data_IF_476855413961
#
_entry.id   IF_476855413961
#
_cell.length_a   1.000
_cell.length_b   1.000
_cell.length_c   1.000
_cell.angle_alpha   90.00
_cell.angle_beta   90.00
_cell.angle_gamma   90.00
#
_symmetry.space_group_name_H-M   'P 1'
#
loop_
_entity.id
_entity.type
_entity.pdbx_description
1 polymer ?
#
# COMPACT_ATOMS: atom_id res chain seq x y z
N UNK A 1 -3.64 -6.83 -11.60
CA UNK A 1 -3.20 -6.35 -10.53
C UNK A 1 -4.05 -5.18 -9.56
N UNK A 2 -4.02 -5.21 -8.50
CA UNK A 2 -4.30 -4.05 -7.45
C UNK A 2 -3.55 -4.19 -6.64
N UNK A 3 -3.87 -2.86 -5.83
CA UNK A 3 -2.84 -2.22 -4.83
C UNK A 3 -3.95 -1.87 -3.58
N UNK A 4 -3.45 -2.38 -2.31
CA UNK A 4 -4.07 -2.50 -1.28
C UNK A 4 -3.68 -1.29 -0.68
N UNK A 5 -4.41 -0.77 -0.27
CA UNK A 5 -3.63 0.47 0.98
C UNK A 5 -4.66 -0.16 2.34
N UNK A 6 -3.62 -0.10 3.42
CA UNK A 6 -4.10 -0.27 4.49
C UNK A 6 -3.17 0.34 5.93
N UNK A 7 -4.35 1.41 6.70
CA UNK A 7 -3.86 2.30 7.55
C UNK A 7 -2.98 1.73 8.17
N UNK A 8 -1.69 1.90 8.76
CA UNK A 8 -0.96 1.64 9.69
C UNK A 8 -1.13 1.77 11.32
N UNK A 9 -1.34 0.64 11.76
CA UNK A 9 -1.48 1.14 13.26
C UNK A 9 -0.35 1.50 13.82
N UNK A 10 -0.34 1.99 15.04
CA UNK A 10 0.62 2.83 15.33
C UNK A 10 1.92 1.80 16.33
N UNK A 11 1.23 0.39 16.97
CA UNK A 11 1.58 -0.29 17.46
C UNK A 11 2.41 -1.10 16.22
N UNK A 12 2.34 -1.77 15.13
CA UNK A 12 2.85 -1.78 14.05
C UNK A 12 4.10 -1.29 13.31
N UNK A 13 3.47 0.00 13.22
CA UNK A 13 4.45 1.00 12.30
C UNK A 13 5.53 0.55 12.18
N UNK A 14 6.38 0.17 13.40
CA UNK A 14 7.51 -0.02 13.81
C UNK A 14 8.44 -1.15 13.20
N UNK A 15 7.42 -2.36 12.61
CA UNK A 15 7.61 -3.34 12.18
C UNK A 15 7.25 -3.52 10.82
N UNK A 16 6.10 -2.35 10.33
CA UNK A 16 5.76 -2.31 8.95
C UNK A 16 6.90 -1.83 8.43
N UNK A 17 7.40 -0.41 8.89
CA UNK A 17 8.80 -0.11 8.59
C UNK A 17 10.31 -0.58 7.83
N UNK A 18 10.77 -1.46 9.11
CA UNK A 18 11.19 -2.70 9.04
C UNK A 18 11.31 -3.84 7.69
N UNK A 19 9.40 -4.00 7.67
CA UNK A 19 9.56 -5.06 6.50
C UNK A 19 9.67 -4.16 5.24
N UNK A 20 8.96 -2.95 5.04
CA UNK A 20 9.73 -2.05 3.80
C UNK A 20 10.95 -1.71 3.69
N UNK A 21 11.81 -1.70 4.22
CA UNK A 21 13.10 -1.43 4.20
C UNK A 21 13.62 -2.62 3.83
N UNK A 22 13.12 -4.23 4.01
CA UNK A 22 13.67 -5.28 3.90
C UNK A 22 13.17 -5.53 2.07
N UNK A 23 11.86 -5.43 1.65
CA UNK A 23 11.02 -5.14 0.94
C UNK A 23 12.40 -4.67 -0.62
N UNK A 24 12.08 -3.32 0.05
CA UNK A 24 13.26 -2.72 -0.91
C UNK A 24 14.73 -3.00 -0.94
N UNK A 25 15.38 -3.21 0.30
CA UNK A 25 16.87 -4.33 -0.53
C UNK A 25 16.03 -5.86 -0.75
N UNK A 26 15.55 -6.45 -1.10
CA UNK A 26 14.97 -7.29 -1.58
C UNK A 26 14.91 -6.82 -2.92
N UNK A 27 14.19 -5.70 -3.79
CA UNK A 27 14.09 -5.38 -5.03
C UNK A 27 15.16 -5.18 -5.95
N UNK A 28 16.05 -4.49 -4.46
CA UNK A 28 17.45 -3.80 -4.75
C UNK A 28 18.26 -4.97 -5.46
N UNK A 29 18.21 -5.72 -4.86
CA UNK A 29 19.11 -6.95 -4.95
C UNK A 29 18.73 -7.84 -6.35
N UNK A 30 17.33 -7.86 -7.10
CA UNK A 30 16.81 -8.19 -7.49
C UNK A 30 16.34 -10.26 -6.63
N UNK A 31 16.37 -10.46 -5.38
CA UNK A 31 15.97 -11.35 -4.66
C UNK A 31 14.36 -11.33 -4.67
N UNK A 32 13.67 -12.41 -5.71
CA UNK A 32 12.60 -12.15 -6.05
C UNK A 32 11.78 -13.08 -4.32
N UNK A 33 12.69 -14.33 -3.62
CA UNK A 33 12.36 -15.00 -3.10
C UNK A 33 12.28 -13.49 -1.63
N UNK A 34 13.44 -12.84 -1.54
CA UNK A 34 13.20 -12.12 -0.23
C UNK A 34 11.99 -11.15 -0.60
N UNK A 35 11.71 -10.57 -2.02
CA UNK A 35 10.32 -9.92 -2.38
C UNK A 35 9.34 -10.28 -1.51
N UNK A 36 9.31 -11.61 -2.53
CA UNK A 36 7.61 -12.35 -1.55
C UNK A 36 7.38 -12.44 -0.09
N UNK A 37 8.81 -13.17 0.38
CA UNK A 37 9.02 -12.94 1.72
C UNK A 37 8.23 -11.29 2.84
N UNK A 38 8.97 -10.42 2.05
CA UNK A 38 8.81 -9.48 2.97
C UNK A 38 7.61 -9.10 2.45
N UNK A 39 6.79 -9.34 1.60
CA UNK A 39 5.32 -8.68 0.93
C UNK A 39 4.63 -9.65 2.01
N UNK A 40 4.56 -10.80 2.06
CA UNK A 40 3.74 -11.71 2.59
C UNK A 40 3.82 -11.09 4.05
N UNK A 41 4.91 -10.90 4.37
CA UNK A 41 5.09 -10.23 6.07
C UNK A 41 3.92 -9.14 6.06
N UNK A 42 4.41 -7.84 5.31
CA UNK A 42 3.57 -6.66 5.51
C UNK A 42 2.10 -7.34 5.43
N UNK A 43 1.48 -8.19 4.42
CA UNK A 43 0.20 -8.24 4.69
C UNK A 43 -0.47 -8.91 5.51
N UNK A 44 0.31 -9.65 6.63
CA UNK A 44 -0.11 -10.25 7.76
C UNK A 44 -0.19 -9.32 9.10
N UNK A 45 1.07 -8.57 8.56
CA UNK A 45 1.13 -6.93 9.82
C UNK A 45 -0.12 -6.10 9.37
N UNK A 46 -0.56 -6.03 8.23
CA UNK A 46 -1.84 -5.12 7.78
C UNK A 46 -3.36 -6.11 8.00
N UNK A 47 -3.13 -7.14 8.43
CA UNK A 47 -4.58 -8.23 7.62
C UNK A 47 -5.51 -7.58 8.45
N UNK A 48 -5.53 -7.40 9.56
CA UNK A 48 -6.66 -6.25 10.72
C UNK A 48 -6.57 -4.91 10.39
N UNK A 49 -5.72 -4.76 9.91
CA UNK A 49 -5.93 -3.30 9.66
C UNK A 49 -6.72 -2.41 8.51
N UNK A 50 -7.66 -1.31 8.69
CA UNK A 50 -8.48 -0.70 8.06
C UNK A 50 -7.01 -0.34 6.60
N UNK A 51 -8.59 -1.28 5.52
CA UNK A 51 -7.64 -1.31 4.29
C UNK A 51 -8.97 -1.31 2.98
N UNK A 52 -8.25 -1.18 2.06
CA UNK A 52 -9.39 -0.94 0.55
C UNK A 52 -8.28 -1.36 -0.72
N UNK A 53 -9.13 -1.50 -1.49
CA UNK A 53 -7.78 -2.07 -2.66
C UNK A 53 -8.67 -1.20 -3.77
N UNK A 54 -7.32 -0.75 -4.71
CA UNK A 54 -7.43 0.23 -5.78
C UNK A 54 -7.04 -0.96 -6.71
N UNK A 55 -7.81 -0.71 -7.80
CA UNK A 55 -7.47 -1.30 -9.45
C UNK A 55 -6.45 -0.27 -9.46
N UNK A 56 -5.52 -1.28 -10.28
CA UNK A 56 -4.37 -0.02 -11.00
C UNK A 56 -4.56 1.12 -11.99
N UNK A 57 -5.97 1.29 -12.34
CA UNK A 57 -5.83 2.68 -12.83
C UNK A 57 -6.20 3.56 -11.91
N UNK A 58 -7.36 3.49 -11.09
CA UNK A 58 -7.49 4.32 -9.75
C UNK A 58 -6.55 4.43 -9.17
N UNK A 59 -5.19 3.59 -8.75
CA UNK A 59 -3.82 3.73 -8.21
C UNK A 59 -3.02 4.75 -8.95
N UNK A 60 -3.34 4.85 -10.53
CA UNK A 60 -2.31 5.56 -11.20
C UNK A 60 -3.58 7.10 -11.42
N UNK A 61 -4.59 7.21 -11.26
CA UNK A 61 -4.93 8.18 -11.31
C UNK A 61 -4.49 8.84 -10.04
N UNK A 62 -4.62 8.06 -8.89
CA UNK A 62 -4.29 8.82 -7.44
C UNK A 62 -3.19 9.39 -7.68
N UNK A 63 -2.35 8.57 -7.80
CA UNK A 63 -0.28 9.25 -7.51
C UNK A 63 0.01 10.06 -8.88
N UNK A 64 -1.26 10.31 -9.88
CA UNK A 64 -0.63 11.09 -10.92
C UNK A 64 -1.48 12.30 -10.24
N UNK A 65 -2.65 12.59 -9.51
CA UNK A 65 -3.19 13.74 -8.50
C UNK A 65 -1.97 14.31 -7.83
N UNK A 66 -1.58 13.38 -6.58
CA UNK A 66 -0.72 13.22 -5.77
C UNK A 66 1.27 13.90 -6.21
N UNK A 67 1.25 14.07 -7.62
CA UNK A 67 2.24 14.59 -8.00
C UNK A 67 2.36 15.37 -8.44
N UNK A 68 0.99 16.07 -8.48
CA UNK A 68 0.87 17.07 -9.10
C UNK A 68 0.10 18.16 -7.71
N UNK A 69 -0.21 17.86 -6.62
CA UNK A 69 0.45 18.74 -5.51
C UNK A 69 1.58 18.62 -4.88
N UNK A 70 2.31 17.84 -5.30
CA UNK A 70 3.72 17.28 -4.35
C UNK A 70 4.45 16.59 -5.51
N UNK A 71 5.26 17.66 -6.36
CA UNK A 71 5.88 17.35 -7.46
C UNK A 71 7.32 16.28 -6.86
N UNK A 72 7.77 16.36 -5.72
CA UNK A 72 8.54 15.83 -5.28
C UNK A 72 8.82 14.23 -4.32
N UNK A 73 7.24 13.96 -4.68
CA UNK A 73 6.40 12.91 -3.77
C UNK A 73 6.74 11.61 -4.64
N UNK A 74 7.93 11.08 -4.05
CA UNK A 74 8.32 9.73 -4.13
C UNK A 74 7.52 8.17 -3.66
N UNK A 75 6.48 7.71 -3.50
CA UNK A 75 5.76 6.62 -3.10
C UNK A 75 6.95 5.48 -2.77
N UNK A 76 6.85 5.38 -1.91
CA UNK A 76 8.53 4.68 -1.19
C UNK A 76 7.40 3.20 -0.41
N UNK A 77 6.40 3.07 -0.83
CA UNK A 77 5.36 1.55 -0.10
C UNK A 77 4.46 2.32 1.37
N UNK A 78 4.77 3.47 2.03
CA UNK A 78 4.37 4.23 3.11
C UNK A 78 3.99 5.69 2.60
N UNK A 79 2.62 5.85 2.65
CA UNK A 79 2.42 7.22 2.59
C UNK A 79 1.73 8.14 3.93
N UNK A 80 1.80 9.35 3.64
CA UNK A 80 1.50 9.94 4.92
C UNK A 80 0.11 10.38 4.81
N UNK A 81 -0.89 10.07 5.89
CA UNK A 81 -2.08 9.87 5.67
C UNK A 81 -2.72 10.87 5.07
N UNK A 82 -2.34 12.25 5.41
CA UNK A 82 -2.55 13.39 4.67
C UNK A 82 -3.12 13.43 3.00
N UNK A 83 -1.97 12.46 2.53
CA UNK A 83 -2.26 12.12 1.02
C UNK A 83 -3.14 11.59 1.25
N UNK A 84 -3.03 10.54 1.89
CA UNK A 84 -4.51 9.34 1.31
C UNK A 84 -5.84 9.95 2.26
N UNK A 85 -5.95 11.37 2.52
CA UNK A 85 -7.04 11.87 2.95
C UNK A 85 -8.24 11.57 1.88
N UNK A 86 -8.08 11.47 0.69
CA UNK A 86 -9.36 11.45 -0.33
C UNK A 86 -9.71 10.24 -0.44
N UNK A 87 -8.80 9.11 0.02
CA UNK A 87 -9.39 7.33 -0.27
C UNK A 87 -9.97 7.29 1.66
N UNK A 88 -9.27 8.19 2.41
CA UNK A 88 -9.85 7.27 3.79
C UNK A 88 -10.24 8.91 4.46
N UNK A 89 -11.61 9.29 4.61
CA UNK A 89 -12.13 10.26 5.26
C UNK A 89 -11.89 11.01 6.73
N UNK A 90 -11.63 9.17 7.09
CA UNK A 90 -11.58 9.49 8.71
C UNK A 90 -9.80 9.11 9.00
N UNK A 91 -8.97 9.44 8.15
CA UNK A 91 -7.85 8.91 8.74
C UNK A 91 -7.04 10.08 8.84
N UNK A 92 -6.18 9.91 10.62
CA UNK A 92 -5.61 11.25 10.86
C UNK A 92 -4.50 12.18 10.11
N UNK A 93 -3.97 12.94 9.77
CA UNK A 93 -2.82 13.23 9.38
C UNK A 93 -1.51 12.84 10.24
N UNK A 94 -1.47 12.34 10.94
CA UNK A 94 -0.15 11.29 11.81
C UNK A 94 -0.69 9.73 11.70
N UNK A 95 -1.63 9.45 10.79
CA UNK A 95 -1.20 7.55 10.11
C UNK A 95 -0.50 7.55 9.02
N UNK A 96 0.01 6.55 9.57
CA UNK A 96 0.64 6.25 7.94
C UNK A 96 -0.51 4.67 7.09
N UNK A 97 -0.16 5.06 5.25
CA UNK A 97 -1.04 4.61 4.83
C UNK A 97 0.26 3.14 3.84
N UNK A 98 -0.02 2.01 3.87
CA UNK A 98 0.87 1.11 3.40
C UNK A 98 0.12 1.08 2.37
N UNK A 99 0.77 1.35 0.91
CA UNK A 99 0.65 0.73 -0.30
C UNK A 99 1.07 -0.44 -0.82
N UNK A 100 0.46 -1.59 -1.01
CA UNK A 100 1.29 -2.77 -1.63
C UNK A 100 0.40 -3.38 -2.69
N UNK A 101 1.32 -3.77 -3.62
CA UNK A 101 0.71 -4.32 -5.22
C UNK A 101 0.34 -5.86 -4.38
N UNK A 102 -1.28 -6.12 -4.80
CA UNK A 102 -1.66 -7.33 -4.74
C UNK A 102 -2.06 -8.00 -5.88
N UNK A 103 -1.96 -9.20 -6.11
CA UNK A 103 -2.33 -10.11 -7.18
C UNK A 103 -3.38 -9.89 -7.26
N UNK A 104 -4.01 -9.21 -8.23
CA UNK A 104 -6.00 -9.14 -8.10
C UNK A 104 -5.98 -10.54 -8.34
N UNK A 105 -6.40 -11.21 -7.47
CA UNK A 105 -7.74 -12.54 -7.26
C UNK A 105 -8.19 -11.87 -8.69
N UNK A 106 -8.61 -12.53 -9.73
CA UNK A 106 -9.67 -12.60 -10.17
C UNK A 106 -11.47 -12.86 -9.83
N UNK A 107 -11.80 -12.48 -8.99
CA UNK A 107 -12.83 -12.31 -8.79
C UNK A 107 -13.63 -11.04 -9.10
N UNK A 108 -13.14 -11.11 -10.72
CA UNK A 108 -14.59 -10.26 -12.20
C UNK A 108 -15.92 -11.59 -11.82
N UNK A 109 -17.39 -11.15 -11.41
CA UNK A 109 -18.04 -11.47 -11.69
C UNK A 109 -19.08 -12.38 -10.76
N UNK A 110 -19.70 -12.20 -9.82
CA UNK A 110 -21.03 -12.29 -9.64
C UNK A 110 -22.03 -11.81 -10.80
N UNK A 111 -22.40 -11.67 -11.90
CA UNK A 111 -23.36 -11.48 -12.60
C UNK A 111 -24.51 -12.00 -12.08
N UNK A 112 -25.66 -11.61 -11.61
CA UNK A 112 -27.01 -12.30 -11.48
C UNK A 112 -27.28 -11.94 -12.63
N UNK A 113 -27.78 -12.87 -13.57
CA UNK A 113 -28.59 -12.91 -14.79
C UNK A 113 -29.80 -13.90 -14.46
#
# INVERSE_FOLDING_TARGET
MKVRFAIISPDTLAQVRTEIERLQQAVNSGDMDGVDAATAQLLELTADCQSIDLSEEDWRAFLTRVRCMNPEFTSNYLLPGEVCASIFPTITADSYVLELPIDGDTAEEEIDV
#
